data_IF_732688537026
#
_entry.id   IF_732688537026
#
_cell.length_a   1.000
_cell.length_b   1.000
_cell.length_c   1.000
_cell.angle_alpha   90.00
_cell.angle_beta   90.00
_cell.angle_gamma   90.00
#
_symmetry.space_group_name_H-M   'P 1'
#
loop_
_entity.id
_entity.type
_entity.pdbx_description
1 polymer ?
#
# COMPACT_ATOMS: atom_id res chain seq x y z
N UNK A 1 -21.02 -15.36 0.81
CA UNK A 1 -19.89 -15.84 1.17
C UNK A 1 -18.58 -15.08 2.06
N UNK A 2 -18.01 -13.81 1.69
CA UNK A 2 -17.15 -13.23 2.62
C UNK A 2 -18.07 -12.66 3.96
N UNK A 3 -19.13 -12.46 3.84
CA UNK A 3 -19.69 -11.49 5.22
C UNK A 3 -20.30 -13.20 5.82
N UNK A 4 -20.46 -13.97 5.70
CA UNK A 4 -20.63 -15.48 6.36
C UNK A 4 -19.08 -15.67 7.02
N UNK A 5 -18.23 -15.41 6.66
CA UNK A 5 -16.90 -15.95 7.03
C UNK A 5 -16.21 -14.64 7.79
N UNK A 6 -16.78 -13.64 8.08
CA UNK A 6 -16.75 -12.25 8.90
C UNK A 6 -17.47 -12.64 10.10
N UNK A 7 -18.82 -12.89 10.02
CA UNK A 7 -19.92 -13.28 10.88
C UNK A 7 -19.42 -14.16 12.04
N UNK A 8 -18.87 -15.06 11.05
CA UNK A 8 -18.31 -16.32 12.16
C UNK A 8 -17.12 -16.29 12.60
N UNK A 9 -15.95 -15.79 11.74
CA UNK A 9 -14.96 -15.56 12.12
C UNK A 9 -15.31 -14.72 13.82
N UNK A 10 -15.95 -13.72 13.66
CA UNK A 10 -16.26 -12.60 15.11
C UNK A 10 -16.93 -12.94 16.12
N UNK A 11 -17.10 -14.51 15.91
CA UNK A 11 -17.35 -15.36 17.30
C UNK A 11 -16.68 -16.35 17.44
N UNK A 12 -15.40 -16.00 17.09
CA UNK A 12 -14.50 -17.21 17.28
C UNK A 12 -13.90 -18.35 16.47
N UNK A 13 -14.79 -18.27 15.31
CA UNK A 13 -14.63 -19.66 14.62
C UNK A 13 -13.21 -19.32 13.56
N UNK A 14 -12.08 -20.21 14.31
CA UNK A 14 -10.66 -20.36 13.92
C UNK A 14 -10.76 -20.67 11.96
N UNK A 15 -11.79 -21.35 11.51
CA UNK A 15 -11.81 -21.87 10.49
C UNK A 15 -12.14 -20.91 9.05
N UNK A 16 -13.33 -20.22 10.20
CA UNK A 16 -14.16 -18.99 9.32
C UNK A 16 -12.68 -17.81 9.43
N UNK A 17 -12.12 -17.57 10.11
CA UNK A 17 -10.64 -16.63 10.22
C UNK A 17 -9.92 -17.22 9.19
N UNK A 18 -9.18 -18.40 9.30
CA UNK A 18 -8.42 -18.67 8.12
C UNK A 18 -8.71 -18.61 6.63
N UNK A 19 -10.26 -19.02 6.49
CA UNK A 19 -10.92 -18.58 5.14
C UNK A 19 -10.43 -16.67 4.87
N UNK A 20 -10.76 -16.20 5.64
CA UNK A 20 -10.83 -14.60 5.47
C UNK A 20 -9.25 -14.49 5.29
N UNK A 21 -8.25 -15.14 6.02
CA UNK A 21 -6.93 -14.86 5.55
C UNK A 21 -6.65 -15.35 4.12
N UNK A 22 -7.09 -16.35 3.96
CA UNK A 22 -7.06 -16.48 2.27
C UNK A 22 -7.19 -15.78 1.47
N UNK A 23 -8.88 -15.00 1.81
CA UNK A 23 -9.08 -13.88 0.84
C UNK A 23 -8.48 -13.20 1.00
N UNK A 24 -8.03 -12.36 1.88
CA UNK A 24 -7.37 -11.23 2.20
C UNK A 24 -5.78 -11.08 1.70
N UNK A 25 -5.23 -11.85 2.45
CA UNK A 25 -3.49 -11.39 2.58
C UNK A 25 -3.09 -11.30 1.08
N UNK A 26 -3.19 -11.58 -0.16
CA UNK A 26 -2.11 -11.44 -0.95
C UNK A 26 -2.91 -10.07 -1.36
N UNK A 27 -4.10 -9.53 -1.02
CA UNK A 27 -4.57 -8.23 -1.35
C UNK A 27 -3.76 -7.05 0.16
N UNK A 28 -3.59 -7.60 0.90
CA UNK A 28 -2.81 -6.86 2.12
C UNK A 28 -1.85 -6.78 2.01
N UNK A 29 -0.58 -7.98 1.76
CA UNK A 29 0.34 -7.89 1.35
C UNK A 29 0.55 -6.50 0.07
N UNK A 30 0.27 -7.11 -1.19
CA UNK A 30 -0.19 -5.97 -1.93
C UNK A 30 -0.24 -4.50 -1.86
N UNK A 31 -1.15 -4.51 -1.09
CA UNK A 31 -1.19 -2.91 -0.25
C UNK A 31 0.31 -2.76 0.47
N UNK A 32 0.65 -3.07 1.30
CA UNK A 32 1.85 -2.83 2.45
C UNK A 32 3.15 -2.97 1.25
N UNK A 33 3.18 -3.79 0.28
CA UNK A 33 4.57 -4.12 -0.42
C UNK A 33 4.39 -2.35 -1.57
N UNK A 34 3.56 -2.25 -1.73
CA UNK A 34 3.66 -0.67 -2.70
C UNK A 34 3.65 0.52 -1.58
N UNK A 35 3.34 0.18 -0.13
CA UNK A 35 3.46 1.50 0.49
C UNK A 35 5.26 1.57 0.96
N UNK A 36 5.41 0.01 1.60
CA UNK A 36 6.86 -0.26 1.88
C UNK A 36 7.91 0.04 1.11
N UNK A 37 7.68 -0.89 0.17
CA UNK A 37 8.81 -1.19 -1.21
C UNK A 37 9.88 -2.34 -0.41
N UNK A 38 9.36 -2.95 0.16
CA UNK A 38 10.16 -3.39 1.09
C UNK A 38 9.68 -5.15 1.41
N UNK A 39 10.27 -6.20 1.20
CA UNK A 39 9.30 -7.08 1.14
C UNK A 39 8.76 -8.13 2.53
N UNK A 40 9.89 -7.88 3.24
CA UNK A 40 10.17 -8.49 4.58
C UNK A 40 9.34 -7.50 5.46
N UNK A 41 9.54 -5.92 5.28
CA UNK A 41 8.44 -4.74 6.06
C UNK A 41 7.06 -5.27 5.36
N UNK A 42 6.74 -5.61 4.46
CA UNK A 42 5.44 -5.80 3.96
C UNK A 42 5.07 -6.92 4.51
N UNK A 43 5.69 -8.40 4.93
CA UNK A 43 5.23 -9.60 5.47
C UNK A 43 5.19 -9.02 6.87
N UNK A 44 5.95 -8.28 7.59
CA UNK A 44 5.92 -8.35 8.83
C UNK A 44 4.63 -7.38 9.08
N UNK A 45 4.45 -6.26 7.99
CA UNK A 45 3.56 -5.47 8.11
C UNK A 45 1.56 -6.49 8.18
N UNK A 46 2.24 -7.36 6.98
CA UNK A 46 0.95 -8.17 7.45
C UNK A 46 0.75 -9.16 8.67
N UNK A 47 1.81 -9.76 8.95
CA UNK A 47 1.33 -10.49 9.86
C UNK A 47 0.68 -9.83 11.20
N UNK A 48 1.16 -8.53 11.47
CA UNK A 48 0.34 -7.61 12.02
C UNK A 48 -0.25 -7.59 12.29
N UNK A 49 -0.48 -7.16 10.96
CA UNK A 49 -2.46 -6.84 10.64
C UNK A 49 -3.01 -8.16 10.83
N UNK A 50 -2.95 -9.03 10.56
CA UNK A 50 -3.93 -10.16 10.74
C UNK A 50 -3.64 -10.21 12.32
N UNK A 51 -2.97 -10.41 13.06
CA UNK A 51 -2.92 -10.55 14.92
C UNK A 51 -4.42 -9.03 15.29
N UNK A 52 -3.80 -8.01 14.72
CA UNK A 52 -4.81 -7.10 14.86
C UNK A 52 -6.29 -7.46 14.17
N UNK A 53 -6.51 -7.89 12.97
CA UNK A 53 -8.21 -8.50 12.86
C UNK A 53 -8.66 -9.21 13.74
N UNK A 54 -7.56 -10.53 14.00
CA UNK A 54 -8.09 -11.73 14.47
C UNK A 54 -8.32 -10.94 16.05
N UNK A 55 -8.10 -9.82 16.80
CA UNK A 55 -8.00 -9.47 18.36
C UNK A 55 -9.58 -8.56 18.38
N UNK A 56 -9.41 -7.89 16.93
CA UNK A 56 -10.57 -6.71 16.70
C UNK A 56 -11.83 -6.95 16.34
N UNK A 57 -12.02 -7.88 15.09
CA UNK A 57 -12.74 -8.40 14.44
C UNK A 57 -14.11 -8.84 15.33
N UNK A 58 -14.12 -9.17 16.67
CA UNK A 58 -15.73 -9.44 17.05
C UNK A 58 -16.21 -7.66 17.60
N UNK A 59 -15.30 -6.55 17.02
CA UNK A 59 -15.42 -5.79 17.92
C UNK A 59 -16.18 -4.41 16.36
N UNK A 60 -16.05 -5.23 15.04
CA UNK A 60 -16.76 -4.67 13.94
C UNK A 60 -18.01 -4.98 13.79
N UNK A 61 -18.89 -3.93 13.81
CA UNK A 61 -20.40 -3.74 13.95
C UNK A 61 -20.89 -3.73 12.44
N UNK A 62 -20.29 -3.62 11.43
CA UNK A 62 -20.55 -3.95 10.15
C UNK A 62 -19.69 -5.14 9.30
N UNK A 63 -20.32 -6.07 8.96
CA UNK A 63 -19.20 -7.45 8.41
C UNK A 63 -19.00 -6.44 6.54
N UNK A 64 -19.77 -5.95 6.14
CA UNK A 64 -19.67 -5.78 4.79
C UNK A 64 -18.75 -4.64 4.40
N UNK A 65 -18.09 -3.66 5.64
CA UNK A 65 -16.77 -2.77 6.14
C UNK A 65 -15.64 -3.34 6.37
N UNK A 66 -15.71 -4.75 6.45
CA UNK A 66 -14.56 -5.76 6.31
C UNK A 66 -13.50 -5.12 5.66
N UNK A 67 -13.52 -5.30 4.02
CA UNK A 67 -12.35 -4.67 3.36
C UNK A 67 -11.95 -3.03 3.55
N UNK A 68 -12.65 -2.26 3.73
CA UNK A 68 -12.19 -1.07 4.40
C UNK A 68 -11.70 -0.77 5.43
N UNK A 69 -12.38 -1.57 6.20
CA UNK A 69 -11.97 -1.97 7.34
C UNK A 69 -10.03 -2.64 7.92
N UNK A 70 -10.18 -3.11 7.16
CA UNK A 70 -8.62 -4.28 6.99
C UNK A 70 -7.86 -3.19 6.19
N UNK A 71 -8.03 -2.46 4.66
CA UNK A 71 -7.33 -1.52 4.54
C UNK A 71 -6.94 -0.35 5.25
N UNK A 72 -7.65 -0.20 6.05
CA UNK A 72 -6.84 1.08 7.40
C UNK A 72 -6.28 0.25 8.14
N UNK A 73 -6.13 -0.72 8.70
CA UNK A 73 -5.10 -1.42 9.79
C UNK A 73 -3.89 -1.67 8.86
N UNK A 74 -3.84 -1.99 7.65
CA UNK A 74 -2.79 -2.40 6.92
C UNK A 74 -2.04 -1.34 5.99
N UNK A 75 -2.86 -0.13 5.85
CA UNK A 75 -1.82 0.81 5.90
C UNK A 75 -1.68 1.94 6.60
N UNK A 76 -2.24 2.17 7.93
CA UNK A 76 -1.34 2.20 9.16
C UNK A 76 -0.49 1.36 10.13
N UNK A 77 -0.73 0.31 9.74
CA UNK A 77 0.64 -0.72 9.96
C UNK A 77 2.22 -0.21 9.23
N UNK A 78 1.77 -0.24 7.60
CA UNK A 78 2.26 0.21 6.77
C UNK A 78 2.90 1.31 7.14
N UNK A 79 2.43 2.48 7.34
CA UNK A 79 3.07 4.12 7.22
C UNK A 79 3.91 3.79 8.86
N UNK A 80 3.59 3.26 9.67
CA UNK A 80 4.13 3.60 11.25
C UNK A 80 5.73 2.30 11.21
N UNK A 81 5.21 1.27 10.44
CA UNK A 81 6.72 -0.01 10.21
C UNK A 81 7.40 1.27 9.11
N UNK A 82 7.30 1.80 7.88
CA UNK A 82 8.56 3.25 7.61
C UNK A 82 8.90 4.16 8.32
N UNK A 83 8.27 4.43 9.28
CA UNK A 83 8.46 5.78 10.73
C UNK A 83 9.26 5.32 11.27
N UNK A 84 9.31 4.01 11.50
CA UNK A 84 9.79 2.99 12.55
C UNK A 84 11.05 3.49 12.26
N UNK A 85 11.40 2.36 10.71
CA UNK A 85 12.90 2.10 9.77
C UNK A 85 13.50 3.41 9.72
N UNK A 86 12.69 4.38 9.40
CA UNK A 86 13.50 5.87 9.12
C UNK A 86 14.03 6.52 10.72
N UNK A 87 13.38 6.25 11.55
CA UNK A 87 14.49 6.37 12.84
C UNK A 87 15.19 5.52 13.58
N UNK A 88 15.62 4.11 13.02
CA UNK A 88 16.57 3.80 13.74
C UNK A 88 17.83 3.96 13.25
N UNK A 89 19.10 3.66 14.58
CA UNK A 89 19.79 3.99 14.48
C UNK A 89 20.89 3.69 13.02
N UNK A 90 20.05 3.63 11.97
CA UNK A 90 21.23 3.87 10.82
C UNK A 90 19.85 4.31 9.40
N UNK A 91 18.69 5.06 9.87
CA UNK A 91 17.46 5.56 9.40
C UNK A 91 18.09 6.43 8.64
N UNK A 92 18.96 7.25 8.38
CA UNK A 92 19.61 8.25 7.42
C UNK A 92 20.20 8.13 6.05
N UNK A 93 20.50 6.79 5.84
CA UNK A 93 21.37 6.53 4.76
C UNK A 93 20.97 4.84 4.44
N UNK A 94 20.57 4.71 3.67
CA UNK A 94 20.53 3.74 2.33
C UNK A 94 18.94 3.28 2.11
N UNK A 95 18.21 4.09 1.17
CA UNK A 95 17.74 3.73 0.12
C UNK A 95 18.36 2.40 -0.50
N UNK A 96 17.97 1.34 0.26
CA UNK A 96 18.74 0.00 -0.26
C UNK A 96 18.29 -0.06 -2.07
N UNK A 97 18.83 0.13 -3.19
CA UNK A 97 18.69 -0.43 -4.18
C UNK A 97 19.09 -1.53 -4.29
N UNK A 98 18.09 -2.38 -3.47
CA UNK A 98 18.19 -3.83 -3.85
C UNK A 98 17.16 -4.13 -5.38
N UNK A 99 17.83 -4.77 -5.56
CA UNK A 99 16.68 -5.27 -6.90
C UNK A 99 15.23 -5.52 -6.48
N UNK A 100 13.97 -4.78 -7.42
CA UNK A 100 13.01 -5.51 -6.89
C UNK A 100 12.88 -6.66 -7.31
N UNK A 101 12.58 -8.01 -6.61
CA UNK A 101 12.30 -8.82 -6.64
C UNK A 101 10.84 -8.99 -7.72
N UNK A 102 10.78 -10.00 -8.79
CA UNK A 102 10.10 -9.38 -9.90
C UNK A 102 8.99 -10.37 -9.73
N UNK A 103 8.36 -10.39 -8.94
CA UNK A 103 7.01 -11.18 -8.46
C UNK A 103 5.94 -10.53 -7.43
N UNK A 104 5.84 -9.25 -7.69
CA UNK A 104 5.02 -8.68 -7.24
C UNK A 104 3.34 -8.63 -8.00
N UNK A 105 2.89 -9.71 -7.85
CA UNK A 105 1.54 -9.12 -8.16
C UNK A 105 0.76 -8.56 -9.17
N UNK A 106 0.15 -9.19 -9.97
CA UNK A 106 -0.51 -9.14 -11.06
C UNK A 106 -1.43 -7.66 -11.31
N UNK A 107 -1.04 -6.41 -11.52
CA UNK A 107 -1.55 -5.34 -11.22
C UNK A 107 -2.69 -5.67 -12.77
N UNK A 108 -3.83 -5.38 -13.03
CA UNK A 108 -4.46 -5.20 -13.93
C UNK A 108 -3.80 -5.11 -14.71
N UNK A 109 -4.09 -5.69 -16.48
CA UNK A 109 -3.71 -5.65 -17.75
C UNK A 109 -3.58 -4.52 -18.76
N UNK A 110 -3.94 -3.32 -18.53
CA UNK A 110 -4.08 -2.09 -18.64
C UNK A 110 -2.96 -1.16 -18.43
N UNK A 111 -2.08 -1.28 -17.93
CA UNK A 111 -0.53 -0.70 -17.94
C UNK A 111 0.37 -0.67 -19.03
N UNK A 112 0.17 0.06 -20.55
CA UNK A 112 1.64 -0.17 -21.52
C UNK A 112 2.31 -1.16 -21.35
N UNK A 113 3.64 -0.86 -21.92
CA UNK A 113 4.68 -1.69 -22.18
C UNK A 113 5.49 -1.94 -20.63
N UNK A 114 6.25 -3.02 -21.12
CA UNK A 114 6.85 -3.25 -19.46
C UNK A 114 8.00 -2.00 -19.17
N UNK A 115 8.34 -1.14 -20.39
CA UNK A 115 9.43 0.26 -19.93
C UNK A 115 7.99 0.61 -19.11
N UNK A 116 7.23 1.01 -19.40
CA UNK A 116 5.83 1.98 -18.63
C UNK A 116 5.73 1.38 -17.05
N UNK A 117 6.14 0.61 -16.72
CA UNK A 117 5.65 -0.22 -15.46
C UNK A 117 7.04 0.16 -14.79
N UNK A 118 8.31 -0.47 -15.23
CA UNK A 118 9.35 0.05 -14.78
C UNK A 118 9.45 1.58 -13.94
N UNK A 119 9.46 2.91 -15.57
CA UNK A 119 9.18 3.83 -15.38
C UNK A 119 8.46 4.43 -14.01
N UNK A 120 7.01 3.80 -14.12
CA UNK A 120 6.35 3.77 -12.92
C UNK A 120 6.65 3.35 -11.31
N UNK A 121 7.36 2.18 -11.47
CA UNK A 121 7.68 1.46 -10.12
C UNK A 121 9.10 2.52 -9.62
N UNK A 122 9.88 3.43 -11.14
CA UNK A 122 11.19 4.06 -10.07
C UNK A 122 10.40 5.28 -9.77
N UNK A 123 9.20 5.78 -10.20
CA UNK A 123 8.47 7.33 -9.72
C UNK A 123 8.08 7.16 -8.56
N UNK A 124 7.52 5.88 -8.56
CA UNK A 124 7.05 5.67 -7.31
C UNK A 124 7.86 5.62 -5.74
N UNK A 125 9.00 5.00 -6.26
CA UNK A 125 9.73 4.63 -4.98
C UNK A 125 10.43 5.89 -4.64
N UNK A 126 10.37 7.05 -5.40
CA UNK A 126 10.67 8.58 -4.59
C UNK A 126 9.99 9.05 -4.30
N UNK A 127 8.64 8.19 -4.10
CA UNK A 127 7.57 9.20 -3.13
C UNK A 127 7.96 8.90 -1.83
N UNK A 128 7.45 10.22 -0.80
CA UNK A 128 7.52 9.39 0.67
C UNK A 128 6.33 8.04 1.01
N UNK A 129 7.00 7.32 2.00
CA UNK A 129 5.73 6.58 2.43
C UNK A 129 3.87 6.77 2.57
N UNK A 130 4.27 7.94 3.30
CA UNK A 130 2.60 8.77 3.25
C UNK A 130 1.78 9.25 2.32
N UNK A 131 2.65 9.17 1.00
CA UNK A 131 2.03 9.96 -0.31
C UNK A 131 2.16 8.29 -1.27
N UNK A 132 3.17 7.53 -0.78
CA UNK A 132 2.70 5.93 -1.67
C UNK A 132 1.01 5.51 -0.84
N UNK A 133 0.88 5.75 0.06
CA UNK A 133 -0.16 5.01 0.76
C UNK A 133 -1.38 5.83 0.49
N UNK A 134 -1.50 7.19 0.38
CA UNK A 134 -2.79 7.51 -0.70
C UNK A 134 -3.19 7.44 -1.72
N UNK A 135 -1.76 7.46 -2.46
CA UNK A 135 -2.00 6.94 -3.99
C UNK A 135 -2.66 5.15 -3.81
N UNK A 136 -1.64 4.71 -3.36
CA UNK A 136 -2.24 2.88 -3.25
C UNK A 136 -3.86 2.93 -2.72
N UNK A 137 -4.27 3.64 -1.61
CA UNK A 137 -5.48 3.81 -1.12
C UNK A 137 -6.81 3.78 -2.05
N UNK A 138 -6.48 5.19 -3.19
CA UNK A 138 -7.20 5.99 -4.09
C UNK A 138 -7.32 4.71 -5.15
N UNK A 139 -6.14 4.59 -5.54
CA UNK A 139 -5.73 4.00 -7.78
C UNK A 139 -6.23 2.36 -7.07
N UNK A 140 -5.52 2.12 -6.61
CA UNK A 140 -5.76 0.49 -6.16
C UNK A 140 -7.14 -0.25 -5.69
N UNK A 141 -7.30 0.49 -4.40
CA UNK A 141 -8.10 -0.17 -3.99
C UNK A 141 -9.68 0.59 -3.74
N UNK A 142 -9.54 2.16 -4.77
CA UNK A 142 -10.55 2.81 -4.82
C UNK A 142 -11.55 3.30 -4.35
N UNK A 143 -11.02 4.32 -3.26
CA UNK A 143 -10.91 4.76 -2.19
C UNK A 143 -11.40 5.76 -2.90
N UNK A 144 -12.69 6.72 -1.98
CA UNK A 144 -12.57 7.98 -2.28
C UNK A 144 -11.76 8.93 -1.16
N UNK A 145 -11.50 10.38 -1.54
CA UNK A 145 -11.03 11.21 -0.44
C UNK A 145 -11.72 11.04 1.22
N UNK A 146 -12.64 10.94 0.92
CA UNK A 146 -13.53 10.63 2.70
C UNK A 146 -13.06 9.60 2.84
N UNK A 147 -13.75 8.56 2.35
CA UNK A 147 -12.98 7.10 3.23
C UNK A 147 -11.52 6.66 3.28
N UNK A 148 -10.51 7.71 2.65
CA UNK A 148 -9.06 7.48 2.73
C UNK A 148 -8.83 8.75 4.23
N UNK A 149 -9.89 9.70 4.15
CA UNK A 149 -9.27 10.50 5.18
C UNK A 149 -10.02 9.66 7.00
N UNK A 150 -11.10 8.66 6.66
CA UNK A 150 -11.16 7.52 7.46
C UNK A 150 -10.22 7.01 7.98
N UNK A 151 -9.56 6.36 6.65
CA UNK A 151 -8.55 5.21 6.75
C UNK A 151 -7.75 5.88 7.50
N UNK A 152 -6.58 7.25 7.46
CA UNK A 152 -5.62 7.51 8.09
C UNK A 152 -6.16 8.85 8.85
N UNK A 153 -7.17 8.89 9.81
CA UNK A 153 -7.40 9.61 10.59
C UNK A 153 -7.24 11.26 10.69
N UNK A 154 -7.75 11.68 9.59
CA UNK A 154 -7.28 12.86 9.20
C UNK A 154 -8.70 13.58 8.12
N UNK A 155 -8.86 14.99 8.86
CA UNK A 155 -9.98 16.22 7.77
C UNK A 155 -9.74 15.36 6.03
N UNK A 156 -11.17 15.68 5.94
CA UNK A 156 -11.36 15.27 4.28
C UNK A 156 -11.11 16.23 3.46
N UNK A 157 -10.72 17.76 4.01
CA UNK A 157 -10.01 18.35 3.42
C UNK A 157 -8.86 18.41 3.34
N UNK A 158 -7.90 17.55 4.20
CA UNK A 158 -6.55 17.43 4.01
C UNK A 158 -5.90 15.98 3.15
N UNK A 159 -7.06 15.24 3.76
CA UNK A 159 -7.02 13.94 2.34
C UNK A 159 -6.76 14.02 1.12
N UNK A 160 -8.07 15.36 0.36
CA UNK A 160 -8.07 16.14 -0.92
C UNK A 160 -6.39 16.74 -1.01
N UNK A 161 -5.82 18.02 -0.01
CA UNK A 161 -4.90 18.51 -0.38
C UNK A 161 -3.74 17.24 -0.56
N UNK A 162 -3.58 16.05 0.17
CA UNK A 162 -2.50 15.21 0.13
C UNK A 162 -2.58 14.52 -0.77
N UNK A 163 -4.27 14.25 -1.62
CA UNK A 163 -3.89 13.24 -2.56
C UNK A 163 -3.46 13.80 -3.83
N UNK A 164 -3.46 15.39 -4.00
CA UNK A 164 -2.94 16.63 -4.86
C UNK A 164 -2.04 16.66 -4.78
N UNK A 165 -1.13 16.57 -3.67
CA UNK A 165 0.06 16.70 -3.71
C UNK A 165 0.95 15.27 -3.80
N UNK A 166 0.21 14.37 -3.51
CA UNK A 166 0.88 13.05 -3.77
C UNK A 166 0.74 12.91 -5.41
N UNK A 167 -0.24 13.01 -6.21
CA UNK A 167 -0.27 12.71 -7.46
C UNK A 167 0.53 13.75 -8.15
N UNK A 168 0.66 14.92 -7.99
CA UNK A 168 1.72 16.19 -8.38
C UNK A 168 3.61 15.38 -8.54
N UNK A 169 3.52 15.32 -6.87
CA UNK A 169 5.06 14.75 -7.07
C UNK A 169 4.88 12.98 -7.97
N UNK A 170 4.30 12.36 -7.98
CA UNK A 170 4.39 11.43 -8.71
C UNK A 170 4.52 11.39 -10.49
N UNK A 171 3.73 13.01 -11.17
CA UNK A 171 4.00 13.76 -12.05
C UNK A 171 5.41 13.80 -12.43
N UNK A 172 6.18 14.74 -11.36
CA UNK A 172 7.57 14.75 -11.46
C UNK A 172 8.29 13.94 -11.09
N UNK A 173 8.10 12.86 -10.40
CA UNK A 173 9.16 11.88 -10.73
C UNK A 173 8.77 11.18 -11.82
N UNK A 174 7.78 10.98 -12.80
CA UNK A 174 7.79 10.21 -14.10
C UNK A 174 8.17 11.08 -14.97
N UNK A 175 7.94 13.09 -14.72
CA UNK A 175 8.87 13.70 -15.83
C UNK A 175 10.37 13.49 -15.82
N UNK A 176 10.95 13.41 -14.60
CA UNK A 176 12.28 13.42 -13.90
C UNK A 176 12.92 12.13 -15.01
N UNK A 177 12.25 11.26 -14.53
CA UNK A 177 12.79 9.64 -15.25
C UNK A 177 12.99 10.10 -16.76
N UNK A 178 11.88 10.54 -17.45
CA UNK A 178 11.97 10.60 -19.01
C UNK A 178 13.15 11.59 -19.47
N UNK A 179 13.42 12.22 -18.48
CA UNK A 179 14.66 13.23 -19.43
C UNK A 179 15.96 12.39 -19.10
N UNK A 180 15.95 11.50 -17.81
CA UNK A 180 16.98 10.80 -17.41
C UNK A 180 17.88 9.39 -18.76
N UNK A 181 16.25 9.16 -19.38
CA UNK A 181 16.20 8.16 -20.68
C UNK A 181 15.87 8.99 -22.08
N UNK A 182 16.42 9.99 -21.93
CA UNK A 182 16.58 10.80 -23.58
C UNK A 182 18.00 10.33 -23.97
N UNK A 183 18.17 10.13 -25.34
CA UNK A 183 19.14 9.50 -25.91
C UNK A 183 20.13 10.50 -25.63
N UNK A 184 21.49 9.73 -25.20
CA UNK A 184 22.66 10.44 -25.06
C UNK A 184 23.21 10.37 -26.57
N UNK A 185 23.01 11.77 -27.31
CA UNK A 185 23.47 11.81 -28.22
C UNK A 185 25.54 11.93 -28.31
N UNK A 186 25.43 10.54 -28.73
CA UNK A 186 26.87 10.52 -29.30
C UNK A 186 27.47 11.15 -30.46
N UNK A 187 27.90 12.56 -29.54
CA UNK A 187 28.75 13.28 -30.46
C UNK A 187 29.84 12.28 -30.96
N UNK A 188 29.89 12.07 -32.47
CA UNK A 188 31.08 11.32 -33.15
C UNK A 188 32.08 12.68 -33.26
#
# INVERSE_FOLDING_TARGET
MQRDLVERAALGDQEAFEGLVRLSADRLFAIAHRILRDHHLAEDAVQQTLVTIWDELPRLRDPERFDAWTYRLIARASIAAAKRERRGPGGGALVRLLPADADASRAPDDIGSVADRDQLERAFRRLKPEQRAILTLHHYTGQSAAEIADVLGIPVGTANSRLHYATRAMRAALEADSRTDGPTERTA
#
